data_IF_020696989128
#
_entry.id   IF_020696989128
#
_cell.length_a   1.000
_cell.length_b   1.000
_cell.length_c   1.000
_cell.angle_alpha   90.00
_cell.angle_beta   90.00
_cell.angle_gamma   90.00
#
_symmetry.space_group_name_H-M   'P 1'
#
loop_
_entity.id
_entity.type
_entity.pdbx_description
1 polymer ?
#
# COMPACT_ATOMS: atom_id res chain seq x y z
N UNK A 1 -4.48 -10.35 14.58
CA UNK A 1 -3.24 -9.15 14.87
C UNK A 1 -2.90 -7.96 14.94
N UNK A 2 -3.46 -6.47 14.73
CA UNK A 2 -3.43 -5.47 14.43
C UNK A 2 -2.79 -4.40 14.96
N UNK A 3 -2.41 -4.29 16.43
CA UNK A 3 -2.22 -2.96 17.17
C UNK A 3 -0.67 -3.34 17.13
N UNK A 4 -0.01 -4.33 17.56
CA UNK A 4 1.49 -4.57 17.09
C UNK A 4 2.08 -4.93 16.00
N UNK A 5 1.48 -5.32 15.09
CA UNK A 5 2.49 -5.52 13.87
C UNK A 5 2.75 -4.28 13.50
N UNK A 6 4.56 -4.48 12.84
CA UNK A 6 5.31 -3.54 12.68
C UNK A 6 6.62 -4.40 11.56
N UNK A 7 6.94 -3.24 10.39
CA UNK A 7 7.94 -3.46 9.76
C UNK A 7 8.81 -3.76 10.53
N UNK A 8 10.27 -4.50 10.60
CA UNK A 8 11.64 -4.95 11.10
C UNK A 8 12.58 -3.38 10.47
N UNK A 9 12.78 -2.47 11.53
CA UNK A 9 13.59 -1.51 11.05
C UNK A 9 15.08 -1.97 10.74
N UNK A 10 15.73 -2.84 11.11
CA UNK A 10 16.88 -3.48 10.20
C UNK A 10 16.43 -3.62 8.71
N UNK A 11 15.41 -4.10 8.18
CA UNK A 11 14.88 -4.17 6.78
C UNK A 11 14.53 -2.90 5.96
N UNK A 12 13.75 -2.63 6.47
CA UNK A 12 14.10 -1.02 6.24
C UNK A 12 14.66 -0.31 6.39
N UNK A 13 16.30 -0.20 7.55
CA UNK A 13 16.79 0.50 7.30
C UNK A 13 17.96 0.27 6.02
N UNK A 14 17.91 -1.01 5.68
CA UNK A 14 18.64 -1.50 4.82
C UNK A 14 18.30 -1.32 3.54
N UNK A 15 17.06 -1.42 3.16
CA UNK A 15 16.29 -1.44 1.89
C UNK A 15 16.47 0.37 1.49
N UNK A 16 16.22 0.93 2.31
CA UNK A 16 16.29 2.82 2.33
C UNK A 16 17.80 2.88 2.31
N UNK A 17 19.10 2.56 2.36
CA UNK A 17 20.14 2.48 2.56
C UNK A 17 20.66 2.06 0.80
N UNK A 18 19.62 0.69 0.07
CA UNK A 18 20.08 0.73 -0.88
C UNK A 18 20.06 1.22 -2.41
N UNK A 19 19.21 2.40 -1.41
CA UNK A 19 18.38 3.26 -2.63
C UNK A 19 19.03 4.37 -2.59
N UNK A 20 19.04 5.21 -1.26
CA UNK A 20 19.40 6.29 -1.01
C UNK A 20 21.12 6.64 -1.43
N UNK A 21 21.77 5.55 -1.16
CA UNK A 21 23.52 5.18 -0.72
C UNK A 21 23.42 5.40 0.75
N UNK A 22 22.71 6.68 1.14
CA UNK A 22 23.32 6.72 2.71
C UNK A 22 22.32 5.76 3.72
N UNK A 23 22.86 6.05 5.21
CA UNK A 23 22.50 5.41 6.34
C UNK A 23 20.94 6.52 6.89
N UNK A 24 19.92 6.04 6.62
CA UNK A 24 19.07 6.90 7.27
C UNK A 24 18.98 6.65 8.93
N UNK A 25 18.50 7.70 9.75
CA UNK A 25 18.11 8.18 10.72
C UNK A 25 16.61 7.41 11.16
N UNK A 26 16.62 6.82 12.65
CA UNK A 26 16.43 5.99 13.10
C UNK A 26 14.96 6.65 12.98
N UNK A 27 13.94 7.42 13.23
CA UNK A 27 13.21 8.82 13.20
C UNK A 27 12.57 8.49 11.41
N UNK A 28 13.80 8.69 10.42
CA UNK A 28 13.01 8.39 9.02
C UNK A 28 12.48 6.85 9.18
N UNK A 29 13.24 6.08 9.61
CA UNK A 29 13.14 4.28 9.47
C UNK A 29 11.63 4.44 9.92
N UNK A 30 11.68 4.68 11.57
CA UNK A 30 10.40 4.85 11.76
C UNK A 30 8.64 5.36 11.16
N UNK A 31 9.30 6.11 10.67
CA UNK A 31 8.09 7.27 9.45
C UNK A 31 7.76 6.42 8.65
N UNK A 32 8.89 5.95 7.74
CA UNK A 32 8.67 4.77 6.74
C UNK A 32 8.11 3.73 7.08
N UNK A 33 8.10 3.02 8.37
CA UNK A 33 7.20 1.74 9.05
C UNK A 33 6.27 2.45 9.04
N UNK A 34 5.71 3.51 9.44
CA UNK A 34 4.31 3.90 9.87
C UNK A 34 3.43 3.84 8.60
N UNK A 35 4.19 4.98 7.50
CA UNK A 35 3.80 5.42 6.45
C UNK A 35 3.97 3.89 5.38
N UNK A 36 4.21 2.80 5.22
CA UNK A 36 4.15 1.73 5.02
C UNK A 36 2.76 0.78 5.98
N UNK A 37 2.79 0.77 7.03
CA UNK A 37 1.86 0.26 7.62
C UNK A 37 0.20 0.54 7.14
N UNK A 38 0.35 1.98 6.78
CA UNK A 38 -0.79 2.15 6.25
C UNK A 38 -1.38 2.06 5.32
N UNK A 39 -0.47 2.03 4.39
CA UNK A 39 -0.30 1.44 2.98
C UNK A 39 -0.87 0.09 2.78
N UNK A 40 0.23 -0.63 3.54
CA UNK A 40 -0.78 -2.19 3.67
C UNK A 40 -2.10 -2.34 4.16
N UNK A 41 -2.37 -1.87 5.13
CA UNK A 41 -3.95 -1.77 6.00
C UNK A 41 -5.25 -1.33 5.04
N UNK A 42 -4.74 0.34 4.37
CA UNK A 42 -5.68 0.29 2.85
C UNK A 42 -6.07 -1.14 2.16
N UNK A 43 -4.87 -1.41 1.25
CA UNK A 43 -5.04 -2.56 0.51
C UNK A 43 -5.52 -4.12 1.48
N UNK A 44 -5.49 -4.12 2.39
CA UNK A 44 -6.24 -5.43 2.84
C UNK A 44 -7.49 -5.12 3.16
N UNK A 45 -7.73 -3.98 3.95
CA UNK A 45 -9.13 -3.30 3.74
C UNK A 45 -10.15 -3.51 2.57
N UNK A 46 -9.94 -2.93 1.44
CA UNK A 46 -9.96 -2.88 0.23
C UNK A 46 -10.47 -4.61 -0.36
N UNK A 47 -9.30 -5.17 0.14
CA UNK A 47 -9.32 -6.71 -0.67
C UNK A 47 -10.22 -7.34 0.39
N UNK A 48 -10.63 -7.18 1.31
CA UNK A 48 -11.11 -7.78 2.32
C UNK A 48 -12.98 -7.58 1.62
N UNK A 49 -12.94 -5.94 1.09
CA UNK A 49 -14.52 -5.62 1.18
C UNK A 49 -14.24 -6.24 -0.86
N UNK A 50 -13.43 -6.78 -1.24
CA UNK A 50 -13.86 -7.31 -2.17
C UNK A 50 -14.21 -8.16 -2.48
N UNK A 51 -13.34 -9.86 -1.55
CA UNK A 51 -13.46 -10.49 -0.84
C UNK A 51 -15.35 -11.07 -0.74
N UNK A 52 -16.10 -10.33 0.23
CA UNK A 52 -17.17 -9.81 0.84
C UNK A 52 -18.20 -9.87 -0.43
N UNK A 53 -18.00 -9.02 -1.05
CA UNK A 53 -19.00 -8.57 -2.46
C UNK A 53 -18.58 -10.05 -3.67
N UNK A 54 -17.90 -10.73 -3.34
CA UNK A 54 -17.43 -11.89 -4.64
C UNK A 54 -18.20 -12.97 -4.10
N UNK A 55 -18.17 -13.11 -2.54
CA UNK A 55 -18.72 -13.98 -2.09
C UNK A 55 -20.21 -14.56 -1.37
N UNK A 56 -21.04 -13.02 -2.01
CA UNK A 56 -22.35 -12.88 -0.98
C UNK A 56 -22.50 -13.34 0.29
N UNK A 57 -21.61 -13.99 1.17
CA UNK A 57 -21.73 -14.88 2.38
C UNK A 57 -21.13 -13.38 3.08
N UNK A 58 -22.62 -13.07 4.33
CA UNK A 58 -21.98 -12.25 5.11
C UNK A 58 -21.27 -12.48 6.12
N UNK A 59 -21.71 -13.94 6.37
CA UNK A 59 -21.04 -15.15 8.01
C UNK A 59 -20.67 -16.13 7.52
N UNK A 60 -18.85 -16.10 6.75
CA UNK A 60 -18.23 -17.19 6.62
C UNK A 60 -16.93 -16.57 7.84
N UNK A 61 -16.65 -18.00 8.33
CA UNK A 61 -15.03 -17.79 8.91
C UNK A 61 -14.02 -16.87 7.73
N UNK A 62 -13.59 -16.11 8.54
CA UNK A 62 -12.26 -15.37 7.54
C UNK A 62 -11.64 -16.03 6.70
N UNK A 63 -12.16 -16.64 5.35
CA UNK A 63 -10.87 -17.21 4.34
C UNK A 63 -10.22 -16.15 4.06
N UNK A 64 -8.62 -17.23 3.33
CA UNK A 64 -7.57 -16.82 3.16
C UNK A 64 -7.83 -15.76 2.06
N UNK A 65 -7.05 -14.51 1.91
CA UNK A 65 -7.23 -13.69 1.01
C UNK A 65 -6.18 -14.25 -0.36
N UNK A 66 -6.97 -14.67 -1.31
CA UNK A 66 -6.30 -14.82 -2.42
C UNK A 66 -5.28 -13.98 -3.18
N UNK A 67 -4.43 -14.12 -4.09
CA UNK A 67 -4.10 -13.06 -4.82
C UNK A 67 -4.67 -11.95 -5.57
N UNK A 68 -5.83 -12.63 -6.10
CA UNK A 68 -7.09 -11.75 -7.38
C UNK A 68 -7.10 -10.75 -6.53
N UNK A 69 -7.78 -10.94 -4.97
CA UNK A 69 -8.02 -9.66 -4.34
C UNK A 69 -7.40 -9.16 -4.00
N UNK A 70 -5.98 -8.95 -3.62
CA UNK A 70 -5.18 -8.32 -3.17
C UNK A 70 -4.54 -7.48 -4.47
N UNK A 71 -4.80 -7.63 -5.96
CA UNK A 71 -4.32 -7.23 -6.83
C UNK A 71 -5.38 -6.14 -7.62
N UNK A 72 -6.36 -6.94 -7.23
CA UNK A 72 -7.77 -5.77 -7.80
C UNK A 72 -8.33 -4.76 -6.53
N UNK A 73 -7.70 -4.85 -5.45
CA UNK A 73 -7.68 -4.06 -4.20
C UNK A 73 -6.19 -2.94 -4.57
N UNK A 74 -5.42 -3.70 -5.01
CA UNK A 74 -4.31 -2.42 -5.62
C UNK A 74 -4.71 -1.80 -6.56
N UNK A 75 -5.70 -2.45 -7.22
CA UNK A 75 -5.60 -1.12 -9.31
C UNK A 75 -6.66 0.02 -8.43
N UNK A 76 -8.05 -0.86 -7.19
CA UNK A 76 -8.88 0.21 -7.19
C UNK A 76 -8.29 0.97 -6.39
N UNK A 77 -7.17 0.88 -5.11
CA UNK A 77 -6.62 2.12 -4.50
C UNK A 77 -5.82 3.32 -5.61
N UNK A 78 -5.11 2.48 -6.88
CA UNK A 78 -4.43 3.39 -7.47
C UNK A 78 -5.59 4.28 -8.20
N UNK A 79 -6.60 4.01 -8.91
CA UNK A 79 -7.85 4.49 -9.22
C UNK A 79 -8.57 6.06 -8.69
N UNK A 80 -8.13 5.65 -6.82
CA UNK A 80 -9.02 6.57 -5.64
C UNK A 80 -8.15 7.78 -5.51
N UNK A 81 -7.35 7.46 -5.61
CA UNK A 81 -6.39 8.21 -5.66
C UNK A 81 -6.26 9.14 -3.75
N UNK A 82 -6.71 8.31 -2.67
CA UNK A 82 -6.66 8.44 -1.68
C UNK A 82 -4.90 8.99 -0.94
N UNK A 83 -4.45 7.92 -1.20
CA UNK A 83 -3.25 7.98 -0.34
C UNK A 83 -2.19 7.96 -1.30
N UNK A 84 -1.72 6.82 -2.53
CA UNK A 84 -0.80 6.87 -3.05
C UNK A 84 -1.19 7.72 -4.20
N UNK A 85 -0.08 8.34 -4.28
CA UNK A 85 -0.20 9.28 -5.64
C UNK A 85 0.02 9.06 -6.89
N UNK A 86 -0.47 8.56 -7.61
CA UNK A 86 -0.33 8.36 -8.98
C UNK A 86 0.91 9.13 -9.55
N UNK A 87 1.86 7.87 -10.42
CA UNK A 87 3.01 8.55 -11.48
C UNK A 87 2.42 9.27 -12.39
N UNK A 88 2.49 10.20 -12.30
CA UNK A 88 2.13 11.06 -13.53
C UNK A 88 2.75 10.61 -14.50
N UNK A 89 2.39 10.25 -15.24
CA UNK A 89 3.08 9.35 -16.54
C UNK A 89 3.85 10.70 -17.92
N UNK A 90 4.95 10.87 -18.32
CA UNK A 90 5.52 12.16 -18.95
C UNK A 90 4.58 12.61 -19.66
N UNK A 91 3.42 11.83 -20.45
CA UNK A 91 2.81 12.06 -21.64
C UNK A 91 1.88 12.79 -20.99
N UNK A 92 1.06 12.79 -19.85
CA UNK A 92 0.21 13.11 -19.05
C UNK A 92 0.77 14.54 -18.85
N UNK A 93 1.74 15.23 -18.10
CA UNK A 93 2.00 16.48 -18.12
C UNK A 93 2.40 17.18 -18.91
N UNK A 94 1.96 17.07 -20.56
CA UNK A 94 2.41 17.76 -22.10
C UNK A 94 0.96 18.58 -21.72
N UNK A 95 0.00 17.73 -21.53
CA UNK A 95 -1.49 17.96 -22.25
C UNK A 95 -1.91 19.07 -21.50
N UNK A 96 -1.10 18.87 -20.29
CA UNK A 96 -1.76 20.56 -18.76
C UNK A 96 -0.88 21.50 -19.58
N UNK A 97 0.18 21.83 -19.87
CA UNK A 97 1.00 22.48 -20.23
C UNK A 97 0.59 23.57 -21.07
N UNK A 98 -0.44 22.75 -22.44
CA UNK A 98 -0.15 23.38 -23.25
C UNK A 98 -2.05 23.98 -23.62
N UNK A 99 -2.66 23.64 -22.33
CA UNK A 99 -3.81 24.41 -21.94
C UNK A 99 -4.19 25.47 -21.35
#
# INVERSE_FOLDING_TARGET
>A
MYRRSAFSKISIKRLMNSITGTIPSSNVVIAMAGIAKVFVGEIIEEALDIQRRENHIEHKPATPLEPKHLREAYRRINHRQYHCPQRKTWKSKRKSRFQ
#
